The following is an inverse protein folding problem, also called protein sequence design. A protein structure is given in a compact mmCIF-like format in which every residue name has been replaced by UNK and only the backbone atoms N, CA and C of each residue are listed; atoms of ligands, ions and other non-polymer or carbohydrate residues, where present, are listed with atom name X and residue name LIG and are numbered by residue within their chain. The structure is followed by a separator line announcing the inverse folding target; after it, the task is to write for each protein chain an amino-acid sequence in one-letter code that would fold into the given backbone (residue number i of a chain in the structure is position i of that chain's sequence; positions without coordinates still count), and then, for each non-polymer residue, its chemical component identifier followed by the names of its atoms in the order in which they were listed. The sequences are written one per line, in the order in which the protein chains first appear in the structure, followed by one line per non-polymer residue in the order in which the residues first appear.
data_IF_752166716644
#
_entry.id   IF_752166716644
#
_cell.length_a   1.000
_cell.length_b   1.000
_cell.length_c   1.000
_cell.angle_alpha   90.00
_cell.angle_beta   90.00
_cell.angle_gamma   90.00
#
_symmetry.space_group_name_H-M   'P 1'
#
loop_
_entity.id
_entity.type
_entity.pdbx_description
1 polymer ?
#
# COMPACT_ATOMS: atom_id res chain seq x y z
N UNK A 1 28.14 -14.56 32.26
CA UNK A 1 27.52 -15.71 31.39
C UNK A 1 29.05 -16.42 30.67
N UNK A 2 29.51 -17.47 31.16
CA UNK A 2 30.79 -18.20 30.63
C UNK A 2 30.40 -18.70 29.16
N UNK A 3 31.20 -18.32 28.39
CA UNK A 3 31.11 -18.82 26.99
C UNK A 3 31.81 -20.43 27.00
N UNK A 4 30.48 -21.28 26.93
CA UNK A 4 31.07 -23.07 26.68
C UNK A 4 31.14 -23.35 25.22
N UNK A 5 32.04 -24.17 24.55
CA UNK A 5 31.95 -24.75 23.40
C UNK A 5 30.67 -25.02 22.92
N UNK A 6 29.69 -25.46 23.79
CA UNK A 6 28.54 -26.07 22.56
C UNK A 6 27.65 -24.93 22.64
N UNK A 7 27.90 -23.11 23.24
CA UNK A 7 27.05 -22.11 22.47
C UNK A 7 28.04 -21.63 21.30
N UNK A 8 29.76 -21.93 21.25
CA UNK A 8 30.63 -21.68 20.16
C UNK A 8 30.24 -22.25 18.87
N UNK A 9 30.01 -23.90 18.98
CA UNK A 9 29.20 -24.19 17.94
C UNK A 9 27.93 -24.28 17.23
N UNK A 10 27.03 -23.96 18.37
CA UNK A 10 25.68 -23.60 17.79
C UNK A 10 25.56 -22.07 17.19
N UNK A 11 26.18 -20.95 18.12
CA UNK A 11 26.63 -19.81 17.18
C UNK A 11 27.45 -19.84 15.67
N UNK A 12 28.36 -20.26 15.42
CA UNK A 12 29.32 -20.83 14.34
C UNK A 12 28.57 -21.35 13.43
N UNK A 13 27.78 -22.64 13.75
CA UNK A 13 26.72 -23.13 12.79
C UNK A 13 25.90 -22.34 12.03
N UNK A 14 25.29 -21.47 12.57
CA UNK A 14 24.50 -20.26 12.12
C UNK A 14 24.65 -19.28 11.37
N UNK A 15 26.32 -18.90 11.64
CA UNK A 15 26.82 -17.87 11.05
C UNK A 15 27.46 -18.39 9.49
N UNK A 16 27.66 -19.81 9.31
CA UNK A 16 28.00 -20.54 8.08
C UNK A 16 27.71 -20.59 7.77
N UNK A 17 26.01 -20.89 7.57
CA UNK A 17 24.89 -21.08 6.82
C UNK A 17 24.44 -19.93 6.80
N UNK A 18 24.66 -18.84 7.12
CA UNK A 18 24.22 -17.50 6.32
C UNK A 18 25.00 -16.42 5.49
N UNK A 19 26.40 -17.30 5.81
CA UNK A 19 27.50 -16.47 4.46
C UNK A 19 27.53 -17.52 3.25
N UNK A 20 27.08 -19.03 3.49
CA UNK A 20 27.10 -19.70 1.91
C UNK A 20 25.59 -19.69 1.24
N UNK A 21 24.41 -19.41 1.91
CA UNK A 21 23.16 -18.86 1.33
C UNK A 21 23.19 -17.62 0.80
N UNK A 22 24.09 -16.60 1.28
CA UNK A 22 24.29 -15.53 0.72
C UNK A 22 24.43 -15.08 -1.00
N UNK A 23 25.68 -16.04 -1.42
CA UNK A 23 26.02 -16.17 -2.63
C UNK A 23 24.93 -16.83 -3.85
N UNK A 24 23.96 -17.84 -3.42
CA UNK A 24 23.12 -18.61 -4.12
C UNK A 24 21.74 -18.30 -3.88
N UNK A 25 21.47 -17.85 -2.86
CA UNK A 25 20.30 -16.82 -2.99
C UNK A 25 19.90 -16.03 -3.99
N UNK A 26 18.43 -16.39 -4.89
CA UNK A 26 17.97 -15.83 -5.38
C UNK A 26 17.09 -14.18 -4.90
N UNK A 27 17.71 -13.56 -6.03
CA UNK A 27 17.67 -11.75 -5.39
C UNK A 27 17.04 -11.25 -4.50
N UNK A 28 15.31 -12.12 -4.79
CA UNK A 28 14.50 -11.30 -3.78
C UNK A 28 14.48 -12.11 -2.73
N UNK A 29 15.46 -13.03 -2.49
CA UNK A 29 15.85 -13.30 -0.41
C UNK A 29 17.10 -12.48 -0.36
N UNK A 30 18.08 -12.04 -0.99
CA UNK A 30 18.65 -11.31 -0.59
C UNK A 30 18.36 -9.98 0.04
N UNK A 31 17.45 -9.59 -1.31
CA UNK A 31 16.36 -7.92 -0.89
C UNK A 31 15.49 -8.10 0.34
N UNK A 32 14.57 -9.29 0.87
CA UNK A 32 14.33 -9.31 1.62
C UNK A 32 14.69 -9.24 2.92
N UNK A 33 16.28 -9.56 2.86
CA UNK A 33 16.71 -9.82 4.20
C UNK A 33 17.91 -8.75 4.39
N UNK A 34 18.09 -8.37 3.22
CA UNK A 34 18.56 -6.52 3.21
C UNK A 34 17.56 -5.44 3.76
N UNK A 35 16.25 -6.06 3.53
CA UNK A 35 14.95 -5.31 4.28
C UNK A 35 14.82 -5.33 5.66
N UNK A 36 14.90 -6.64 6.11
CA UNK A 36 14.80 -7.30 7.37
C UNK A 36 16.10 -6.18 8.64
N UNK A 37 17.42 -6.18 7.51
CA UNK A 37 18.31 -6.19 8.44
C UNK A 37 17.76 -4.35 9.00
N UNK A 38 17.51 -3.67 7.51
CA UNK A 38 16.86 -2.17 7.88
C UNK A 38 15.80 -1.98 8.83
N UNK A 39 15.01 -3.25 8.96
CA UNK A 39 14.25 -3.51 10.35
C UNK A 39 14.81 -3.41 11.50
N UNK A 40 15.71 -4.26 11.90
CA UNK A 40 16.65 -4.86 12.80
C UNK A 40 17.47 -3.44 13.25
N UNK A 41 18.29 -2.70 12.58
CA UNK A 41 18.72 -1.46 13.02
C UNK A 41 17.49 -0.51 13.44
N UNK A 42 16.39 -0.86 13.24
CA UNK A 42 15.14 -0.24 14.19
C UNK A 42 14.71 -0.97 14.97
N UNK A 43 15.63 -1.63 15.93
CA UNK A 43 14.79 -2.31 17.33
C UNK A 43 15.23 -1.65 18.53
N UNK A 44 14.94 -0.34 18.80
CA UNK A 44 15.03 0.02 20.59
C UNK A 44 15.61 1.10 20.38
N UNK A 45 14.39 2.86 20.67
CA UNK A 45 14.78 4.11 21.02
C UNK A 45 14.21 4.47 19.54
N UNK A 46 13.70 5.71 19.53
CA UNK A 46 13.02 6.68 18.49
C UNK A 46 13.94 7.20 17.13
N UNK A 47 13.36 7.20 16.18
CA UNK A 47 14.20 7.86 15.37
C UNK A 47 14.33 7.35 13.86
N UNK A 48 13.56 5.94 13.59
CA UNK A 48 13.04 5.49 12.41
C UNK A 48 11.70 5.96 11.66
N UNK A 49 12.28 6.90 10.48
CA UNK A 49 11.42 7.25 9.75
C UNK A 49 10.01 6.08 9.68
N UNK A 50 9.17 6.05 10.26
CA UNK A 50 7.49 5.21 9.91
C UNK A 50 7.34 5.17 8.16
N UNK A 51 7.47 3.43 7.75
CA UNK A 51 7.32 3.31 6.25
C UNK A 51 5.75 3.51 6.16
N UNK A 52 5.14 4.24 5.31
CA UNK A 52 4.29 4.40 4.60
C UNK A 52 4.02 3.95 2.97
N UNK A 53 2.98 2.85 2.92
CA UNK A 53 2.47 2.60 2.09
C UNK A 53 1.16 2.99 1.43
N UNK A 54 1.27 3.42 0.20
CA UNK A 54 0.11 3.77 -0.83
C UNK A 54 -0.15 2.75 -1.59
N UNK A 55 -1.01 2.01 -1.24
CA UNK A 55 -1.93 1.45 -2.40
C UNK A 55 -2.83 1.94 -3.50
N UNK A 56 -2.57 1.74 -4.69
CA UNK A 56 -3.47 2.61 -5.74
C UNK A 56 -4.21 1.53 -6.38
N UNK A 57 -5.70 1.58 -6.59
CA UNK A 57 -6.26 0.54 -6.84
C UNK A 57 -7.21 1.05 -8.01
N UNK A 58 -6.47 0.86 -9.54
CA UNK A 58 -7.17 1.45 -10.91
C UNK A 58 -8.53 0.92 -11.29
N UNK A 59 -9.47 1.08 -11.26
CA UNK A 59 -10.71 0.16 -11.49
C UNK A 59 -10.95 0.69 -12.42
N UNK A 60 -11.62 -0.57 -13.37
CA UNK A 60 -12.03 -0.29 -14.79
C UNK A 60 -11.08 -1.07 -15.62
N UNK A 61 -10.44 -1.42 -15.79
CA UNK A 61 -9.34 -2.87 -16.20
C UNK A 61 -8.47 -1.92 -16.91
N UNK A 62 -7.20 -2.08 -15.87
CA UNK A 62 -6.18 -1.03 -16.75
C UNK A 62 -5.60 -1.83 -17.99
N UNK A 63 -5.40 -1.44 -18.78
CA UNK A 63 -3.91 -2.08 -20.13
C UNK A 63 -2.65 -2.03 -19.68
N UNK A 64 -2.56 -3.02 -19.34
CA UNK A 64 -1.00 -3.03 -18.90
C UNK A 64 0.17 -2.76 -20.02
N UNK A 65 -0.21 -4.00 -20.85
CA UNK A 65 0.42 -3.76 -22.45
C UNK A 65 0.73 -2.54 -22.79
N UNK A 66 -0.09 -1.51 -22.57
CA UNK A 66 -0.06 0.26 -22.81
C UNK A 66 0.15 0.91 -21.85
N UNK A 67 0.56 0.77 -20.13
CA UNK A 67 1.25 1.54 -19.85
C UNK A 67 2.73 0.80 -19.73
N UNK A 68 3.05 -0.30 -19.87
CA UNK A 68 4.56 -0.80 -19.58
C UNK A 68 4.58 -1.56 -21.45
N UNK A 69 5.11 -0.69 -22.14
CA UNK A 69 4.62 -1.10 -23.78
C UNK A 69 5.79 -1.85 -24.14
N UNK A 70 5.73 -3.05 -24.20
CA UNK A 70 7.24 -4.57 -24.99
C UNK A 70 7.13 -3.26 -26.45
N UNK A 71 7.63 -2.74 -26.38
CA UNK A 71 7.87 -1.95 -28.19
C UNK A 71 8.91 -2.48 -29.16
N UNK A 72 9.72 -3.68 -28.14
CA UNK A 72 10.58 -4.66 -28.53
C UNK A 72 10.02 -5.75 -29.31
N UNK A 73 8.69 -6.19 -29.01
CA UNK A 73 8.11 -7.16 -29.35
C UNK A 73 7.37 -7.13 -30.26
N UNK A 74 7.32 -7.79 -31.61
CA UNK A 74 6.92 -7.84 -32.88
C UNK A 74 5.32 -8.21 -32.38
N UNK A 75 4.98 -9.29 -32.07
CA UNK A 75 3.64 -9.85 -31.83
C UNK A 75 2.77 -8.35 -30.80
N UNK A 76 3.43 -7.64 -30.35
CA UNK A 76 2.32 -6.77 -29.55
C UNK A 76 1.69 -5.44 -30.88
N UNK A 77 2.56 -5.33 -32.07
CA UNK A 77 2.06 -4.15 -32.77
C UNK A 77 1.11 -5.27 -33.78
N UNK A 78 1.38 -6.78 -34.14
CA UNK A 78 0.82 -7.36 -34.60
C UNK A 78 -0.61 -7.54 -34.38
N UNK A 79 -0.10 -7.90 -32.86
CA UNK A 79 -2.17 -8.37 -31.84
C UNK A 79 -2.84 -7.29 -31.54
N UNK A 80 -1.80 -5.71 -31.99
CA UNK A 80 -2.75 -4.45 -31.56
C UNK A 80 -2.91 -3.24 -32.52
N UNK A 81 -2.99 -3.54 -33.60
CA UNK A 81 -2.93 -2.38 -35.01
C UNK A 81 -3.91 -1.41 -34.54
N UNK A 82 -4.77 -0.92 -34.12
CA UNK A 82 -5.40 -0.31 -33.42
C UNK A 82 -5.00 0.63 -32.12
N UNK A 83 -4.52 0.12 -31.18
CA UNK A 83 -3.95 0.01 -30.16
C UNK A 83 -2.56 0.64 -29.45
N UNK A 84 -1.72 -0.06 -30.75
CA UNK A 84 -0.31 -0.11 -29.88
C UNK A 84 0.54 1.32 -30.14
N UNK A 85 0.75 1.38 -28.70
CA UNK A 85 2.07 2.79 -28.52
C UNK A 85 2.97 2.84 -29.72
N UNK A 86 3.46 3.67 -30.58
CA UNK A 86 4.41 3.62 -31.29
C UNK A 86 5.69 3.39 -30.60
N UNK A 87 7.19 2.75 -31.16
CA UNK A 87 8.11 2.37 -30.68
C UNK A 87 8.44 3.94 -30.47
N UNK A 88 9.97 4.03 -29.16
CA UNK A 88 10.49 4.86 -29.54
C UNK A 88 11.24 5.73 -30.36
N UNK A 89 10.48 7.13 -30.83
CA UNK A 89 11.03 7.94 -31.79
C UNK A 89 11.38 9.40 -31.37
N UNK A 90 12.69 9.87 -31.66
CA UNK A 90 12.90 10.94 -31.15
C UNK A 90 12.04 12.47 -31.56
N UNK A 91 10.72 13.15 -30.55
CA UNK A 91 10.37 13.89 -31.77
C UNK A 91 8.76 13.55 -31.87
N UNK A 92 8.58 12.10 -31.45
CA UNK A 92 7.31 11.54 -31.17
C UNK A 92 6.47 11.58 -30.15
N UNK A 93 5.90 12.57 -29.74
CA UNK A 93 5.21 12.81 -28.40
C UNK A 93 4.58 11.64 -28.10
N UNK A 94 3.75 10.91 -28.80
CA UNK A 94 2.99 9.73 -28.53
C UNK A 94 3.91 8.60 -28.71
N UNK A 95 4.83 8.31 -28.46
CA UNK A 95 5.79 7.64 -28.68
C UNK A 95 6.15 6.95 -27.25
N UNK A 96 6.28 5.90 -27.00
CA UNK A 96 6.98 5.23 -25.89
C UNK A 96 7.86 5.89 -25.23
N UNK A 97 7.62 5.85 -23.44
CA UNK A 97 9.34 6.11 -23.39
C UNK A 97 10.33 5.33 -23.57
N UNK A 98 11.34 4.60 -23.51
CA UNK A 98 12.54 3.72 -23.52
C UNK A 98 12.55 3.33 -22.04
N UNK A 99 12.84 2.32 -21.65
CA UNK A 99 13.22 2.37 -20.27
C UNK A 99 14.92 1.33 -20.43
N UNK A 100 14.61 0.36 -21.27
CA UNK A 100 15.89 -0.66 -21.08
C UNK A 100 15.92 -1.15 -22.67
N UNK A 101 15.75 -0.36 -23.54
CA UNK A 101 15.84 -1.06 -25.11
C UNK A 101 14.47 -1.87 -25.28
N UNK A 102 13.92 -2.39 -24.66
CA UNK A 102 12.73 -3.57 -24.71
C UNK A 102 11.13 -3.09 -24.61
N UNK A 103 11.50 -2.57 -23.20
CA UNK A 103 10.10 -1.90 -22.44
C UNK A 103 10.20 -0.49 -22.21
N UNK A 104 8.81 0.43 -22.78
CA UNK A 104 8.71 1.87 -22.47
C UNK A 104 7.73 2.16 -21.77
N UNK A 105 7.66 3.14 -21.37
CA UNK A 105 6.31 3.63 -20.56
C UNK A 105 5.35 3.67 -21.59
N UNK A 106 3.91 4.12 -21.16
CA UNK A 106 3.06 4.99 -21.59
C UNK A 106 3.76 6.72 -21.78
N UNK A 107 3.60 7.59 -22.76
CA UNK A 107 3.96 8.89 -22.44
C UNK A 107 2.92 9.36 -21.43
N UNK A 108 1.94 9.13 -21.43
CA UNK A 108 0.92 9.79 -20.20
C UNK A 108 1.87 9.36 -19.02
N UNK A 109 2.83 8.61 -18.94
CA UNK A 109 3.61 8.17 -17.48
C UNK A 109 5.07 9.06 -17.51
N UNK A 110 5.32 9.43 -18.46
CA UNK A 110 5.94 10.20 -18.30
C UNK A 110 7.17 10.72 -16.77
N UNK A 111 6.15 11.34 -16.16
CA UNK A 111 6.81 11.60 -14.59
C UNK A 111 7.30 10.21 -14.17
N UNK A 112 7.24 8.74 -14.24
CA UNK A 112 7.52 8.25 -13.70
C UNK A 112 9.31 7.52 -14.08
N UNK A 113 9.98 8.04 -15.32
CA UNK A 113 11.08 7.84 -16.11
C UNK A 113 11.70 8.34 -15.03
N UNK A 114 11.85 9.65 -14.51
CA UNK A 114 12.34 9.64 -13.36
C UNK A 114 13.05 8.84 -12.24
N UNK A 115 12.04 8.47 -11.49
CA UNK A 115 11.80 7.19 -10.97
C UNK A 115 12.50 5.73 -11.32
N UNK A 116 12.44 5.41 -12.64
CA UNK A 116 13.29 4.25 -12.94
C UNK A 116 14.48 4.49 -13.35
N UNK A 117 15.06 6.20 -13.98
CA UNK A 117 16.26 5.84 -13.68
C UNK A 117 16.74 6.35 -12.62
N UNK A 118 16.16 6.40 -11.29
CA UNK A 118 16.91 6.92 -9.88
C UNK A 118 17.06 5.23 -9.45
N UNK A 119 16.45 4.25 -10.54
CA UNK A 119 16.07 2.78 -9.72
C UNK A 119 15.24 3.51 -8.49
N UNK A 120 14.59 3.87 -8.37
CA UNK A 120 13.20 4.27 -7.58
C UNK A 120 11.74 3.44 -7.78
N UNK A 121 11.68 3.23 -9.02
CA UNK A 121 10.31 2.26 -9.55
C UNK A 121 10.79 1.01 -9.81
N UNK A 122 9.76 -0.29 -9.95
CA UNK A 122 10.19 -1.02 -9.89
C UNK A 122 8.64 -1.67 -10.77
N UNK A 123 8.61 -2.53 -11.91
CA UNK A 123 7.45 -2.84 -12.42
C UNK A 123 7.73 -4.32 -12.37
N UNK A 124 6.65 -5.37 -11.88
CA UNK A 124 6.34 -6.37 -12.61
C UNK A 124 5.56 -6.94 -13.41
N UNK A 125 5.57 -7.45 -14.25
CA UNK A 125 4.80 -7.84 -15.41
C UNK A 125 4.44 -9.61 -15.60
N UNK A 126 3.53 -10.00 -16.05
CA UNK A 126 2.88 -10.99 -16.12
C UNK A 126 2.71 -11.94 -14.68
N UNK A 127 1.84 -10.82 -13.91
CA UNK A 127 1.27 -10.92 -12.87
C UNK A 127 -0.53 -10.91 -13.31
N UNK A 128 -1.11 -11.59 -12.47
CA UNK A 128 -2.29 -11.84 -12.01
C UNK A 128 -3.32 -12.72 -11.17
N UNK A 129 -4.19 -12.55 -11.26
CA UNK A 129 -5.25 -13.36 -10.05
C UNK A 129 -4.92 -15.01 -10.80
N UNK A 130 -4.73 -16.07 -10.15
CA UNK A 130 -5.28 -17.35 -10.67
C UNK A 130 -6.52 -18.06 -11.19
N UNK A 131 -7.64 -17.28 -10.23
CA UNK A 131 -8.80 -16.97 -10.21
C UNK A 131 -9.27 -16.42 -11.84
N UNK A 132 -10.21 -17.02 -12.88
CA UNK A 132 -10.21 -16.66 -14.54
C UNK A 132 -11.43 -16.49 -14.58
N UNK A 133 -12.22 -15.79 -13.24
CA UNK A 133 -13.50 -15.10 -13.44
C UNK A 133 -13.34 -13.87 -14.25
N UNK A 134 -14.73 -13.90 -15.07
CA UNK A 134 -14.83 -13.61 -16.72
C UNK A 134 -15.88 -11.79 -15.77
N UNK A 135 -16.00 -12.04 -14.39
CA UNK A 135 -16.97 -11.34 -13.59
C UNK A 135 -15.79 -9.72 -13.56
N UNK A 136 -16.24 -8.89 -14.03
CA UNK A 136 -15.32 -7.50 -13.28
C UNK A 136 -15.81 -7.35 -11.20
N UNK A 137 -16.76 -7.66 -11.37
CA UNK A 137 -17.26 -7.47 -10.45
C UNK A 137 -16.69 -8.64 -9.63
N UNK A 138 -16.36 -9.75 -9.51
CA UNK A 138 -15.94 -10.37 -8.61
C UNK A 138 -14.41 -10.47 -8.83
N UNK A 139 -13.53 -10.47 -9.97
CA UNK A 139 -12.72 -9.88 -9.96
C UNK A 139 -11.69 -8.48 -9.34
N UNK A 140 -12.34 -7.48 -9.33
CA UNK A 140 -12.59 -6.52 -8.28
C UNK A 140 -12.30 -7.27 -7.03
N UNK A 141 -13.02 -7.65 -6.53
CA UNK A 141 -13.88 -8.41 -5.23
C UNK A 141 -12.53 -9.63 -4.34
N UNK A 142 -12.11 -10.11 -5.57
CA UNK A 142 -10.61 -10.95 -5.07
C UNK A 142 -9.77 -10.10 -4.78
N UNK A 143 -9.39 -9.14 -6.18
CA UNK A 143 -8.71 -7.87 -5.88
C UNK A 143 -8.25 -7.57 -4.48
N UNK A 144 -9.39 -7.24 -3.89
CA UNK A 144 -9.76 -6.25 -2.61
C UNK A 144 -9.61 -7.19 -1.45
N UNK A 145 -10.23 -8.15 -1.28
CA UNK A 145 -10.00 -9.38 -0.53
C UNK A 145 -8.54 -10.03 -0.31
N UNK A 146 -8.32 -9.69 -1.40
CA UNK A 146 -6.42 -11.13 -1.48
C UNK A 146 -7.62 -12.23 -1.23
N UNK A 147 -7.96 -12.77 -1.89
CA UNK A 147 -8.83 -14.46 -1.80
C UNK A 147 -9.20 -14.88 -3.04
N UNK A 148 -8.86 -14.64 -4.32
CA UNK A 148 -9.48 -15.22 -5.86
C UNK A 148 -10.06 -16.41 -5.52
N UNK A 149 -11.07 -16.43 -6.00
CA UNK A 149 -12.32 -17.79 -5.93
C UNK A 149 -12.71 -18.13 -4.83
N UNK A 150 -12.84 -17.16 -4.05
CA UNK A 150 -13.54 -17.11 -2.35
C UNK A 150 -14.21 -15.83 -1.78
N UNK A 151 -15.58 -16.18 -1.97
CA UNK A 151 -16.51 -15.27 -2.11
C UNK A 151 -16.82 -14.83 -1.15
N UNK A 152 -16.62 -15.99 0.41
CA UNK A 152 -16.73 -15.83 1.86
C UNK A 152 -15.90 -15.39 2.72
N UNK A 153 -14.76 -14.52 1.95
CA UNK A 153 -13.99 -13.77 2.80
C UNK A 153 -14.85 -12.61 2.94
N UNK A 154 -14.73 -12.26 4.44
CA UNK A 154 -15.30 -11.04 4.64
C UNK A 154 -14.32 -9.62 4.86
N UNK A 155 -13.19 -9.66 4.71
CA UNK A 155 -12.30 -8.48 5.05
C UNK A 155 -11.40 -8.42 3.99
N UNK A 156 -11.09 -7.94 4.27
CA UNK A 156 -9.83 -6.82 2.74
C UNK A 156 -8.73 -7.23 3.64
N UNK A 157 -7.23 -7.45 2.39
CA UNK A 157 -6.12 -7.95 2.81
C UNK A 157 -5.52 -6.98 3.17
N UNK A 158 -5.81 -5.23 3.35
CA UNK A 158 -4.78 -4.95 3.86
C UNK A 158 -5.33 -4.43 5.30
N UNK A 159 -6.73 -4.75 5.47
CA UNK A 159 -7.40 -4.90 6.75
C UNK A 159 -6.33 -5.97 7.36
N UNK A 160 -6.94 -7.19 6.81
CA UNK A 160 -5.98 -7.90 7.47
C UNK A 160 -4.00 -8.06 7.62
N UNK A 161 -3.44 -7.39 7.20
CA UNK A 161 -2.28 -7.25 7.35
C UNK A 161 -2.61 -6.09 8.44
N UNK A 162 -3.37 -4.93 8.98
CA UNK A 162 -3.33 -4.01 10.06
C UNK A 162 -3.09 -5.29 11.53
N UNK A 163 -4.45 -5.99 11.24
CA UNK A 163 -4.50 -7.03 12.14
C UNK A 163 -3.31 -8.06 12.41
N UNK A 164 -2.41 -8.33 11.23
CA UNK A 164 -1.27 -9.24 11.57
C UNK A 164 0.00 -8.41 12.59
N UNK A 165 -0.07 -7.28 12.51
CA UNK A 165 0.77 -6.31 13.29
C UNK A 165 0.77 -5.11 14.25
N UNK A 166 0.79 -5.80 15.49
CA UNK A 166 0.24 -4.46 16.59
C UNK A 166 1.02 -3.33 16.80
N UNK A 167 0.48 -2.38 16.89
CA UNK A 167 0.86 -0.88 16.81
C UNK A 167 0.79 -0.39 18.24
N UNK A 168 1.89 -0.55 18.69
CA UNK A 168 1.33 -0.10 20.53
C UNK A 168 1.06 1.52 20.08
N UNK A 169 1.81 2.57 19.45
CA UNK A 169 1.35 3.84 18.84
C UNK A 169 0.31 4.33 17.44
N UNK A 170 0.01 2.81 17.56
CA UNK A 170 -1.12 3.14 16.32
C UNK A 170 -2.16 4.57 16.45
N UNK A 171 -2.26 5.82 15.62
CA UNK A 171 -3.69 6.51 15.55
C UNK A 171 -4.48 6.04 14.71
N UNK A 172 -5.39 6.54 14.31
CA UNK A 172 -6.84 6.77 14.14
C UNK A 172 -6.57 6.54 12.67
N UNK A 173 -5.22 7.50 12.20
CA UNK A 173 -4.69 7.53 10.76
C UNK A 173 -3.60 6.31 10.71
N UNK A 174 -3.75 5.31 11.31
CA UNK A 174 -3.07 4.53 10.83
C UNK A 174 -3.57 3.93 9.25
N UNK A 175 -4.86 4.03 9.17
CA UNK A 175 -5.02 3.30 8.00
C UNK A 175 -5.99 4.65 7.41
N UNK A 176 -5.84 4.92 6.18
CA UNK A 176 -6.70 6.16 5.56
C UNK A 176 -7.30 5.41 4.04
N UNK A 177 -8.15 5.56 3.82
CA UNK A 177 -8.45 5.46 2.25
C UNK A 177 -9.07 7.03 1.91
N UNK A 178 -8.46 7.66 0.66
CA UNK A 178 -8.90 8.67 0.29
C UNK A 178 -9.93 8.39 -1.09
N UNK A 179 -11.37 8.14 0.00
CA UNK A 179 -12.89 7.84 -0.94
C UNK A 179 -13.87 7.93 0.08
N UNK A 180 -14.74 7.98 -0.76
CA UNK A 180 -16.06 8.39 -0.13
C UNK A 180 -16.38 7.37 1.10
N UNK A 181 -16.62 6.15 0.33
CA UNK A 181 -16.60 4.65 1.02
C UNK A 181 -15.60 3.73 1.44
N UNK A 182 -15.84 3.34 2.57
CA UNK A 182 -14.39 2.71 2.70
C UNK A 182 -14.40 1.54 1.92
N UNK A 183 -12.42 1.65 0.95
CA UNK A 183 -12.91 0.14 -0.29
C UNK A 183 -12.63 -1.33 0.57
N UNK A 184 -13.03 -2.21 0.00
CA UNK A 184 -13.54 -3.66 0.49
C UNK A 184 -11.77 -4.06 0.88
N UNK A 185 -10.24 -3.65 0.60
CA UNK A 185 -9.48 -4.05 0.70
C UNK A 185 -9.01 -3.39 2.52
N UNK A 186 -10.17 -2.57 2.71
CA UNK A 186 -9.50 -2.00 4.07
C UNK A 186 -10.73 -1.95 5.52
N UNK A 187 -12.33 -2.62 4.54
CA UNK A 187 -12.71 -3.43 5.85
C UNK A 187 -12.55 -4.49 6.50
N UNK A 188 -13.23 -4.72 7.63
CA UNK A 188 -12.38 -5.43 8.93
C UNK A 188 -12.53 -5.16 10.25
N UNK A 189 -11.82 -6.08 11.08
CA UNK A 189 -12.18 -5.57 12.23
C UNK A 189 -10.72 -4.73 12.83
N UNK A 190 -9.92 -4.15 12.08
CA UNK A 190 -8.66 -3.26 12.24
C UNK A 190 -9.41 -1.78 11.96
N UNK A 191 -9.53 -0.91 12.99
CA UNK A 191 -10.21 0.90 12.93
C UNK A 191 -8.94 1.16 11.24
N UNK A 192 -9.89 2.10 10.74
CA UNK A 192 -9.23 2.67 9.35
C UNK A 192 -10.46 3.77 8.78
N UNK A 193 -10.31 4.60 8.64
CA UNK A 193 -10.35 6.00 7.93
C UNK A 193 -10.70 6.49 6.43
N UNK A 194 -12.48 6.43 6.10
CA UNK A 194 -12.41 6.95 4.60
C UNK A 194 -12.43 8.57 4.71
N UNK A 195 -11.90 9.61 3.97
CA UNK A 195 -12.53 10.42 3.88
C UNK A 195 -11.73 10.89 2.64
N UNK A 196 -12.93 11.61 1.67
CA UNK A 196 -12.46 12.95 0.86
C UNK A 196 -11.55 13.59 0.38
N UNK A 197 -11.05 14.59 1.88
CA UNK A 197 -10.51 15.40 1.91
C UNK A 197 -10.04 15.59 3.37
N UNK A 198 -8.52 15.90 3.56
CA UNK A 198 -8.40 16.49 4.83
C UNK A 198 -9.07 17.75 5.26
N UNK A 199 -8.84 18.47 4.66
CA UNK A 199 -9.92 20.34 4.71
C UNK A 199 -11.34 19.97 5.23
N UNK A 200 -11.89 19.19 4.51
CA UNK A 200 -13.40 18.63 5.16
C UNK A 200 -13.92 17.99 6.44
N UNK A 201 -12.92 17.06 6.85
CA UNK A 201 -12.35 16.86 8.25
C UNK A 201 -12.33 17.70 9.16
N UNK A 202 -11.63 18.83 8.87
CA UNK A 202 -11.78 20.00 9.91
C UNK A 202 -12.57 20.47 10.20
N UNK A 203 -13.77 20.80 8.76
CA UNK A 203 -15.19 21.72 8.98
C UNK A 203 -15.80 21.02 9.41
N UNK A 204 -16.25 19.67 9.12
CA UNK A 204 -17.32 18.75 9.62
C UNK A 204 -17.33 18.63 11.41
N UNK A 205 -15.60 18.92 11.46
CA UNK A 205 -15.89 18.83 13.33
C UNK A 205 -15.71 20.27 14.17
N UNK A 206 -15.45 21.15 13.18
CA UNK A 206 -15.93 22.77 13.80
C UNK A 206 -17.19 23.73 13.75
N UNK A 207 -18.01 22.79 12.79
CA UNK A 207 -19.46 22.70 12.89
C UNK A 207 -20.40 22.17 14.19
N UNK A 208 -19.86 21.20 14.75
CA UNK A 208 -20.16 20.30 15.96
C UNK A 208 -19.84 21.15 17.02
N UNK A 209 -19.28 22.74 17.42
CA UNK A 209 -18.84 23.07 18.32
C UNK A 209 -19.98 24.54 18.53
N UNK A 210 -20.40 24.61 20.11
CA UNK A 210 -20.29 24.53 21.43
C UNK A 210 -20.98 23.77 21.91
N UNK A 211 -22.55 23.66 21.68
CA UNK A 211 -23.51 23.20 22.02
C UNK A 211 -23.85 21.11 22.25
N UNK A 212 -22.54 20.44 21.74
CA UNK A 212 -23.05 19.11 21.40
C UNK A 212 -21.66 18.81 22.48
N UNK A 213 -20.13 19.58 22.80
CA UNK A 213 -19.37 19.03 23.64
C UNK A 213 -19.99 18.07 24.49
N UNK A 214 -20.86 18.82 25.70
CA UNK A 214 -21.23 18.10 26.66
C UNK A 214 -22.93 17.21 26.26
N UNK A 215 -23.08 17.23 24.97
CA UNK A 215 -24.60 16.41 24.90
C UNK A 215 -24.16 15.01 24.15
N UNK A 216 -22.92 14.33 23.47
CA UNK A 216 -23.48 13.88 22.62
C UNK A 216 -22.80 12.25 23.79
N UNK A 217 -21.30 12.68 24.91
CA UNK A 217 -21.05 11.65 25.33
C UNK A 217 -21.75 11.30 26.74
N UNK A 218 -22.50 12.04 27.02
CA UNK A 218 -23.78 11.67 27.25
C UNK A 218 -24.78 10.68 26.72
N UNK A 219 -24.84 11.16 25.79
CA UNK A 219 -25.79 9.54 25.05
C UNK A 219 -25.17 8.79 24.47
N UNK A 220 -23.92 8.20 24.38
CA UNK A 220 -23.42 7.47 23.93
C UNK A 220 -23.04 6.52 25.26
N UNK A 221 -22.71 7.05 26.45
CA UNK A 221 -22.45 6.62 27.37
C UNK A 221 -23.84 6.00 28.33
N UNK A 222 -24.75 6.35 27.63
CA UNK A 222 -26.47 5.81 28.15
C UNK A 222 -27.07 5.09 27.11
N UNK A 223 -26.44 4.98 25.87
CA UNK A 223 -27.24 4.32 24.68
C UNK A 223 -26.84 3.54 23.94
N UNK A 224 -26.70 2.30 23.24
CA UNK A 224 -26.07 1.44 22.49
C UNK A 224 -24.54 0.95 22.61
N UNK A 225 -24.94 0.18 23.39
CA UNK A 225 -23.59 -0.65 23.56
C UNK A 225 -23.13 -1.32 22.41
N UNK A 226 -21.64 -1.30 22.15
CA UNK A 226 -21.21 -1.99 21.37
C UNK A 226 -20.34 -2.16 19.30
N UNK A 227 -20.90 -0.89 19.00
CA UNK A 227 -20.97 -0.93 17.54
C UNK A 227 -20.44 -0.02 17.30
N UNK A 228 -21.31 1.32 17.30
CA UNK A 228 -21.16 2.90 17.47
C UNK A 228 -20.26 3.32 18.27
N UNK A 229 -20.00 3.27 19.40
CA UNK A 229 -19.20 4.10 20.10
C UNK A 229 -17.52 3.95 20.19
N UNK A 230 -17.06 2.96 19.30
CA UNK A 230 -15.87 2.91 19.00
C UNK A 230 -15.61 3.54 17.66
N UNK A 231 -16.43 3.96 16.63
CA UNK A 231 -16.36 5.04 15.57
C UNK A 231 -16.50 6.39 15.85
N UNK A 232 -17.25 6.81 17.06
CA UNK A 232 -17.35 7.63 17.34
C UNK A 232 -15.86 8.43 18.50
N UNK A 233 -15.54 7.60 18.93
CA UNK A 233 -14.48 7.57 19.54
C UNK A 233 -13.12 8.05 18.75
N UNK A 234 -13.04 7.11 17.82
CA UNK A 234 -11.64 6.98 16.73
C UNK A 234 -11.75 8.31 15.89
N UNK A 235 -13.48 8.61 15.67
CA UNK A 235 -13.57 9.78 14.72
C UNK A 235 -12.87 11.50 15.87
N UNK A 236 -13.36 11.38 16.99
CA UNK A 236 -12.88 12.49 17.49
C UNK A 236 -11.15 12.84 18.10
N UNK A 237 -10.57 11.34 17.89
CA UNK A 237 -9.24 10.93 17.95
C UNK A 237 -8.60 11.33 17.17
N UNK A 238 -8.51 11.39 15.84
CA UNK A 238 -8.70 11.80 14.76
C UNK A 238 -8.74 13.27 14.29
N UNK A 239 -9.82 14.06 14.72
CA UNK A 239 -10.09 15.76 14.86
C UNK A 239 -8.51 16.08 15.57
N UNK A 240 -8.86 15.52 16.54
CA UNK A 240 -7.96 16.23 17.74
C UNK A 240 -6.40 16.00 17.40
N UNK A 241 -6.29 14.88 16.47
CA UNK A 241 -5.26 14.84 15.73
C UNK A 241 -4.63 15.86 14.99
N UNK A 242 -5.35 16.16 13.66
CA UNK A 242 -5.79 16.92 12.77
C UNK A 242 -5.58 18.36 12.68
N UNK A 243 -6.20 19.03 13.99
CA UNK A 243 -5.94 20.41 14.99
C UNK A 243 -4.45 20.36 14.98
N UNK A 244 -3.61 19.28 15.91
CA UNK A 244 -2.35 19.43 16.45
C UNK A 244 -1.70 19.58 15.07
N UNK A 245 -1.57 18.23 13.93
CA UNK A 245 -0.51 18.54 12.87
C UNK A 245 -1.13 19.78 12.34
N UNK A 246 -1.81 20.64 11.90
CA UNK A 246 -2.40 22.09 11.18
C UNK A 246 -1.58 21.49 9.83
N UNK A 247 -2.63 20.55 8.91
CA UNK A 247 -2.01 19.96 7.54
C UNK A 247 -2.19 21.64 6.65
N UNK A 248 -3.15 22.27 7.02
CA UNK A 248 -3.13 23.77 5.94
C UNK A 248 -1.43 24.25 6.05
N UNK A 249 -0.61 23.75 7.11
CA UNK A 249 0.56 24.52 6.87
C UNK A 249 1.78 23.74 6.19
N UNK A 250 1.31 22.32 5.44
CA UNK A 250 2.44 21.41 4.59
C UNK A 250 2.57 22.04 2.90
N UNK A 251 3.46 22.10 3.35
CA UNK A 251 4.14 22.52 1.55
C UNK A 251 4.99 21.04 1.05
N UNK A 252 4.37 20.53 0.09
CA UNK A 252 5.00 19.47 -0.53
C UNK A 252 6.67 19.42 -0.62
#
# INVERSE_FOLDING_TARGET
MSINRRFFLKSSGIALCSIGLAQAAPSFLQRAVLAQDRQRIAGGGGGGRRKTLITIFQRGAVDGLNMVVPFGERAYYDLRPALAIPKPQRGNPEAAIDLDGFFGLHPSLAGFKLLWDAKRLAIVEAVGSPDNTRSHFDAQDYMESGTPGRKATEDGWLNRLLQSRKDERASPFRAVSMTQNMPRALQGRAPALAMTSLSDFTIRAGQYSQNVQGGFEAIYDQGVADVLSGTGKETFEAVNFLKKVNPAQYKP
#
